data_IF_514626429503
#
_entry.id   IF_514626429503
#
_cell.length_a   1.000
_cell.length_b   1.000
_cell.length_c   1.000
_cell.angle_alpha   90.00
_cell.angle_beta   90.00
_cell.angle_gamma   90.00
#
_symmetry.space_group_name_H-M   'P 1'
#
loop_
_entity.id
_entity.type
_entity.pdbx_description
1 polymer ?
#
# COMPACT_ATOMS: atom_id res chain seq x y z
N UNK A 1 0.92 57.03 -18.94
CA UNK A 1 1.01 55.75 -19.88
C UNK A 1 1.32 54.55 -18.40
N UNK A 2 0.54 54.11 -17.87
CA UNK A 2 0.82 53.47 -17.01
C UNK A 2 0.55 51.32 -17.65
N UNK A 3 1.66 50.92 -17.35
CA UNK A 3 1.80 49.49 -18.15
C UNK A 3 1.43 48.50 -16.75
N UNK A 4 0.27 48.19 -16.89
CA UNK A 4 -0.83 47.32 -16.27
C UNK A 4 0.23 45.78 -16.65
N UNK A 5 1.10 45.62 -15.31
CA UNK A 5 1.63 44.02 -15.53
C UNK A 5 -0.03 43.17 -14.74
N UNK A 6 -0.53 42.44 -16.03
CA UNK A 6 -1.01 41.16 -16.04
C UNK A 6 -0.55 40.47 -15.68
N UNK A 7 -0.32 39.99 -14.35
CA UNK A 7 -0.47 38.84 -12.94
C UNK A 7 -0.75 37.93 -13.70
N UNK A 8 -0.35 37.01 -14.72
CA UNK A 8 -1.35 35.97 -15.32
C UNK A 8 -1.05 35.28 -13.49
N UNK A 9 -1.93 34.60 -12.92
CA UNK A 9 -2.59 34.10 -12.19
C UNK A 9 -2.22 32.28 -12.77
N UNK A 10 -1.00 31.98 -12.84
CA UNK A 10 -1.14 30.65 -12.95
C UNK A 10 -2.33 29.83 -12.32
N UNK A 11 -3.23 29.65 -13.19
CA UNK A 11 -4.78 29.13 -12.69
C UNK A 11 -4.01 27.69 -11.81
N UNK A 12 -4.65 27.41 -10.40
CA UNK A 12 -4.51 26.08 -10.01
C UNK A 12 -5.19 25.07 -10.29
N UNK A 13 -3.98 24.14 -10.15
CA UNK A 13 -4.35 22.73 -10.73
C UNK A 13 -5.48 22.32 -11.18
N UNK A 14 -5.54 21.62 -12.05
CA UNK A 14 -6.34 20.88 -12.63
C UNK A 14 -6.54 19.64 -11.80
N UNK A 15 -6.10 19.40 -10.46
CA UNK A 15 -5.90 18.30 -9.56
C UNK A 15 -7.63 18.19 -8.69
N UNK A 16 -8.17 19.32 -8.76
CA UNK A 16 -8.77 19.80 -7.58
C UNK A 16 -10.43 19.58 -8.20
N UNK A 17 -10.51 19.28 -8.66
CA UNK A 17 -12.50 19.14 -9.49
C UNK A 17 -12.69 17.57 -9.08
N UNK A 18 -12.89 17.41 -7.83
CA UNK A 18 -14.28 16.44 -7.06
C UNK A 18 -15.30 17.09 -7.43
N UNK A 19 -16.42 16.32 -8.16
CA UNK A 19 -17.57 16.71 -8.39
C UNK A 19 -18.73 17.45 -6.95
N UNK A 20 -17.95 16.57 -5.97
CA UNK A 20 -18.45 17.04 -4.74
C UNK A 20 -17.83 17.08 -3.34
N UNK A 21 -17.82 18.12 -2.79
CA UNK A 21 -16.53 18.60 -1.79
C UNK A 21 -16.78 17.94 -0.24
N UNK A 22 -16.65 17.46 0.56
CA UNK A 22 -17.19 16.81 1.65
C UNK A 22 -17.87 17.73 2.47
N UNK A 23 -17.09 18.66 2.98
CA UNK A 23 -17.54 20.03 3.88
C UNK A 23 -19.25 20.25 3.49
N UNK A 24 -19.59 20.23 1.73
CA UNK A 24 -20.84 20.60 1.11
C UNK A 24 -21.94 19.44 1.70
N UNK A 25 -21.55 18.60 2.57
CA UNK A 25 -22.67 17.11 2.71
C UNK A 25 -22.77 17.19 3.89
N UNK A 26 -25.12 17.52 3.59
CA UNK A 26 -25.47 17.98 4.78
C UNK A 26 -26.38 16.57 5.31
N UNK A 27 -26.02 16.44 6.73
CA UNK A 27 -26.82 15.23 7.38
C UNK A 27 -28.13 15.87 7.86
N UNK A 28 -29.53 15.24 7.32
CA UNK A 28 -30.71 15.65 7.52
C UNK A 28 -30.92 15.47 9.29
N UNK A 29 -30.49 14.84 9.91
CA UNK A 29 -30.49 14.86 11.31
C UNK A 29 -29.35 14.19 12.07
N UNK A 30 -28.50 14.73 12.77
CA UNK A 30 -27.08 14.56 13.79
C UNK A 30 -28.41 14.29 15.09
N UNK A 31 -27.11 13.28 15.57
CA UNK A 31 -27.39 12.42 16.52
C UNK A 31 -26.48 13.28 17.32
N UNK A 32 -25.86 14.18 17.47
CA UNK A 32 -25.07 15.04 18.58
C UNK A 32 -26.34 15.62 19.39
N UNK A 33 -27.16 16.26 18.44
CA UNK A 33 -28.20 16.75 19.45
C UNK A 33 -28.91 16.09 20.61
N UNK A 34 -28.91 15.01 20.54
CA UNK A 34 -29.30 14.03 21.20
C UNK A 34 -27.95 13.50 22.42
N UNK A 35 -27.19 13.45 21.86
CA UNK A 35 -25.54 13.13 23.17
C UNK A 35 -24.84 13.58 22.40
N UNK A 36 -23.68 14.75 23.23
CA UNK A 36 -22.07 14.84 22.46
C UNK A 36 -21.35 13.48 22.53
N UNK A 37 -21.34 12.67 22.65
CA UNK A 37 -20.62 11.23 22.53
C UNK A 37 -21.19 11.13 21.16
N UNK A 38 -22.34 11.05 20.39
CA UNK A 38 -22.73 10.44 19.33
C UNK A 38 -22.29 11.47 18.17
N UNK A 39 -21.42 12.30 18.34
CA UNK A 39 -20.67 13.18 17.57
C UNK A 39 -19.76 12.42 16.66
N UNK A 40 -19.07 11.31 17.43
CA UNK A 40 -18.53 10.81 16.72
C UNK A 40 -19.35 9.52 15.15
N UNK A 41 -20.62 9.53 15.53
CA UNK A 41 -21.77 8.45 14.76
C UNK A 41 -22.04 9.07 13.28
N UNK A 42 -22.37 10.75 13.58
CA UNK A 42 -22.39 11.86 12.56
C UNK A 42 -21.44 11.72 11.54
N UNK A 43 -20.38 11.98 11.83
CA UNK A 43 -18.90 11.81 11.62
C UNK A 43 -19.06 10.77 10.39
N UNK A 44 -19.27 9.62 10.95
CA UNK A 44 -19.37 8.25 10.13
C UNK A 44 -20.22 8.28 9.14
N UNK A 45 -21.48 8.52 9.42
CA UNK A 45 -22.72 9.21 8.71
C UNK A 45 -22.60 9.76 7.71
N UNK A 46 -21.62 11.26 7.91
CA UNK A 46 -21.44 12.24 7.20
C UNK A 46 -20.36 11.64 5.67
N UNK A 47 -19.41 11.14 6.21
CA UNK A 47 -18.43 10.86 5.08
C UNK A 47 -19.05 9.71 4.29
N UNK A 48 -19.80 8.70 5.54
CA UNK A 48 -19.96 7.40 4.33
C UNK A 48 -21.27 8.29 2.96
N UNK A 49 -21.96 8.62 4.10
CA UNK A 49 -22.91 9.26 2.65
C UNK A 49 -22.05 10.26 1.55
N UNK A 50 -21.18 10.77 1.69
CA UNK A 50 -20.18 11.62 0.69
C UNK A 50 -19.57 10.37 0.09
N UNK A 51 -19.25 9.51 0.36
CA UNK A 51 -18.65 8.30 -0.52
C UNK A 51 -19.65 7.52 -1.04
N UNK A 52 -21.01 7.11 -0.64
CA UNK A 52 -21.82 6.58 -1.38
C UNK A 52 -22.10 7.45 -2.38
N UNK A 53 -22.50 8.69 -2.29
CA UNK A 53 -22.75 9.84 -3.60
C UNK A 53 -21.42 9.44 -4.66
N UNK A 54 -20.17 9.42 -4.11
CA UNK A 54 -19.02 9.22 -5.30
C UNK A 54 -19.16 7.98 -5.57
N UNK A 55 -19.20 7.13 -4.99
CA UNK A 55 -19.70 5.79 -5.63
C UNK A 55 -20.44 5.76 -6.92
N UNK A 56 -21.88 6.11 -6.76
CA UNK A 56 -23.25 6.27 -7.29
C UNK A 56 -22.63 7.12 -8.71
N UNK A 57 -21.68 8.36 -8.78
CA UNK A 57 -21.33 9.23 -9.94
C UNK A 57 -20.11 8.04 -10.57
N UNK A 58 -19.06 7.60 -9.58
CA UNK A 58 -17.93 7.75 -10.49
C UNK A 58 -17.96 5.77 -10.93
N UNK A 59 -18.84 4.87 -10.29
CA UNK A 59 -18.92 3.35 -10.37
C UNK A 59 -19.03 3.04 -12.13
N UNK A 60 -18.58 3.16 -12.75
CA UNK A 60 -18.85 2.91 -14.13
C UNK A 60 -18.77 1.36 -14.21
N UNK A 61 -19.21 0.88 -15.94
CA UNK A 61 -19.39 -0.60 -16.21
C UNK A 61 -17.75 -1.76 -15.42
N UNK A 62 -17.03 -1.00 -15.46
CA UNK A 62 -15.58 -1.71 -15.39
C UNK A 62 -15.67 -2.14 -13.94
N UNK A 63 -16.29 -1.26 -12.70
CA UNK A 63 -15.96 -2.00 -11.84
C UNK A 63 -17.30 -2.47 -11.86
N UNK A 64 -18.27 -2.40 -11.77
CA UNK A 64 -19.99 -3.40 -11.59
C UNK A 64 -19.31 -4.59 -12.23
N UNK A 65 -18.39 -4.65 -13.62
CA UNK A 65 -18.18 -6.19 -13.99
C UNK A 65 -17.28 -6.83 -13.12
N UNK A 66 -16.01 -5.72 -12.59
CA UNK A 66 -15.16 -6.56 -11.57
C UNK A 66 -15.71 -7.59 -10.17
N UNK A 67 -16.83 -6.21 -10.07
CA UNK A 67 -17.57 -6.82 -8.67
C UNK A 67 -18.68 -8.09 -9.17
N UNK A 68 -19.09 -8.06 -10.14
CA UNK A 68 -20.09 -9.19 -10.95
C UNK A 68 -18.90 -10.37 -11.09
N UNK A 69 -17.56 -10.61 -11.58
CA UNK A 69 -16.64 -11.37 -11.41
C UNK A 69 -16.58 -12.10 -10.31
N UNK A 70 -16.38 -11.21 -9.05
CA UNK A 70 -15.53 -11.58 -7.28
C UNK A 70 -17.26 -12.29 -7.08
N UNK A 71 -18.29 -11.44 -6.97
CA UNK A 71 -19.11 -12.97 -7.12
C UNK A 71 -19.49 -13.86 -7.20
N UNK A 72 -19.42 -14.01 -9.20
CA UNK A 72 -19.63 -14.96 -9.44
C UNK A 72 -18.65 -15.77 -9.12
N UNK A 73 -17.33 -15.93 -9.26
CA UNK A 73 -16.57 -16.44 -8.64
C UNK A 73 -16.39 -17.11 -6.91
N UNK A 74 -16.92 -16.21 -6.21
CA UNK A 74 -17.01 -17.02 -4.61
C UNK A 74 -18.70 -17.63 -4.69
N UNK A 75 -19.61 -17.59 -5.46
CA UNK A 75 -21.00 -17.86 -5.47
C UNK A 75 -20.68 -19.73 -6.01
N UNK A 76 -19.72 -20.04 -7.22
CA UNK A 76 -19.39 -20.63 -8.00
C UNK A 76 -18.46 -21.61 -7.02
N UNK A 77 -17.39 -21.06 -6.04
CA UNK A 77 -16.80 -21.72 -4.95
C UNK A 77 -18.05 -22.77 -3.90
N UNK A 78 -19.06 -21.39 -3.64
CA UNK A 78 -19.49 -22.03 -2.16
C UNK A 78 -20.86 -22.41 -2.21
N UNK A 79 -21.32 -22.89 -3.55
CA UNK A 79 -22.41 -23.53 -3.76
C UNK A 79 -22.56 -24.98 -4.85
N UNK A 80 -21.89 -25.98 -4.31
CA UNK A 80 -22.06 -27.19 -4.83
C UNK A 80 -22.80 -28.43 -4.28
N UNK A 81 -23.34 -29.28 -5.39
CA UNK A 81 -24.12 -30.48 -4.73
C UNK A 81 -23.31 -31.00 -4.21
N UNK A 82 -22.25 -31.49 -4.14
CA UNK A 82 -21.20 -32.31 -2.70
C UNK A 82 -21.07 -31.98 -1.55
N UNK A 83 -21.55 -30.15 -1.42
CA UNK A 83 -21.39 -29.12 -0.25
C UNK A 83 -23.04 -30.11 0.21
N UNK A 84 -24.03 -29.51 -0.35
CA UNK A 84 -25.47 -30.49 -0.01
C UNK A 84 -25.53 -31.53 0.17
N UNK A 85 -24.72 -32.11 -0.55
CA UNK A 85 -25.00 -33.71 -0.18
C UNK A 85 -24.02 -34.88 1.12
N UNK A 86 -23.05 -33.54 1.56
CA UNK A 86 -22.41 -34.12 2.58
C UNK A 86 -21.18 -34.77 2.64
N UNK A 87 -20.81 -35.26 1.50
CA UNK A 87 -19.87 -36.08 1.43
C UNK A 87 -19.29 -37.61 2.12
N UNK A 88 -18.23 -37.97 1.42
CA UNK A 88 -17.81 -39.32 3.02
C UNK A 88 -16.48 -38.90 3.21
N UNK A 89 -16.46 -38.05 4.91
CA UNK A 89 -15.54 -37.74 5.46
C UNK A 89 -14.52 -38.39 5.99
N UNK A 90 -14.31 -39.55 4.81
CA UNK A 90 -13.00 -40.55 5.42
C UNK A 90 -12.34 -40.44 4.06
N UNK A 91 -12.44 -40.11 3.06
CA UNK A 91 -11.92 -39.29 1.46
C UNK A 91 -11.41 -38.13 1.66
N UNK A 92 -10.28 -37.91 1.71
CA UNK A 92 -9.78 -36.72 2.02
C UNK A 92 -8.49 -36.59 0.75
N UNK A 93 -7.68 -35.00 0.58
CA UNK A 93 -6.45 -34.81 -0.16
C UNK A 93 -7.13 -35.16 -1.72
N UNK A 94 -5.74 -35.92 -2.67
CA UNK A 94 -6.47 -36.05 -3.94
C UNK A 94 -7.39 -37.04 -3.64
N UNK A 95 -7.25 -38.05 -3.05
CA UNK A 95 -8.38 -38.55 -3.07
C UNK A 95 -9.42 -38.52 -3.53
N UNK A 96 -10.15 -37.31 -2.50
CA UNK A 96 -11.41 -36.86 -2.12
C UNK A 96 -11.41 -36.18 -2.93
N UNK A 97 -10.38 -35.24 -3.97
CA UNK A 97 -10.67 -34.55 -5.31
C UNK A 97 -11.06 -35.19 -6.35
N UNK A 98 -10.16 -36.89 -6.47
CA UNK A 98 -10.82 -37.52 -7.54
C UNK A 98 -12.25 -38.38 -7.61
N UNK A 99 -12.91 -37.96 -5.98
CA UNK A 99 -14.55 -38.42 -5.88
C UNK A 99 -15.58 -37.07 -6.16
N UNK A 100 -15.22 -36.46 -6.06
CA UNK A 100 -15.32 -34.98 -6.82
C UNK A 100 -16.58 -35.00 -7.77
N UNK A 101 -18.13 -34.96 -7.61
CA UNK A 101 -19.04 -34.98 -9.02
C UNK A 101 -17.98 -34.32 -10.00
N UNK A 102 -18.18 -34.67 -11.41
CA UNK A 102 -17.26 -33.52 -12.24
C UNK A 102 -18.14 -32.52 -12.79
N UNK A 103 -19.46 -32.02 -12.92
CA UNK A 103 -19.82 -31.21 -12.77
C UNK A 103 -19.20 -30.40 -11.57
N UNK A 104 -19.15 -30.84 -10.21
CA UNK A 104 -18.40 -29.56 -8.96
C UNK A 104 -17.34 -29.41 -9.29
N UNK A 105 -16.21 -30.54 -9.58
CA UNK A 105 -15.25 -30.22 -10.05
C UNK A 105 -14.70 -29.06 -11.11
N UNK A 106 -15.45 -29.08 -11.78
CA UNK A 106 -15.31 -27.64 -13.38
C UNK A 106 -15.90 -26.44 -12.74
N UNK A 107 -16.97 -26.45 -11.82
CA UNK A 107 -17.37 -25.70 -11.41
C UNK A 107 -16.45 -24.72 -10.41
N UNK A 108 -15.48 -25.49 -9.62
CA UNK A 108 -14.18 -25.32 -8.68
C UNK A 108 -13.06 -25.03 -9.33
N UNK A 109 -12.43 -25.51 -10.61
CA UNK A 109 -11.84 -24.82 -11.45
C UNK A 109 -11.75 -23.54 -12.28
N UNK A 110 -13.17 -23.22 -12.66
CA UNK A 110 -13.96 -21.68 -13.40
C UNK A 110 -13.80 -20.99 -12.15
N UNK A 111 -14.46 -21.36 -10.42
CA UNK A 111 -14.20 -20.12 -9.52
C UNK A 111 -12.63 -19.71 -9.34
N UNK A 112 -11.70 -21.01 -9.50
CA UNK A 112 -10.12 -20.43 -9.14
C UNK A 112 -9.73 -19.63 -9.91
N UNK A 113 -10.15 -19.92 -11.72
CA UNK A 113 -9.88 -19.59 -12.32
C UNK A 113 -10.45 -17.64 -12.51
N UNK A 114 -11.61 -17.58 -12.35
CA UNK A 114 -12.23 -16.26 -11.85
C UNK A 114 -11.64 -15.41 -10.93
N UNK A 115 -11.67 -15.45 -9.68
CA UNK A 115 -10.84 -15.51 -8.31
C UNK A 115 -9.64 -14.78 -9.30
N UNK A 116 -8.40 -15.91 -9.62
CA UNK A 116 -7.21 -15.02 -10.45
C UNK A 116 -7.81 -13.83 -11.33
N UNK A 117 -8.47 -13.87 -12.25
CA UNK A 117 -9.01 -13.18 -13.10
C UNK A 117 -9.70 -11.36 -12.22
N UNK A 118 -10.25 -12.32 -11.16
CA UNK A 118 -10.80 -10.76 -10.53
C UNK A 118 -9.69 -9.83 -9.63
N UNK A 119 -8.40 -10.75 -9.32
CA UNK A 119 -7.53 -9.83 -8.22
C UNK A 119 -6.67 -9.19 -9.94
N UNK A 120 -6.71 -9.84 -11.04
CA UNK A 120 -6.11 -8.97 -12.21
C UNK A 120 -7.13 -7.53 -12.39
N UNK A 121 -8.58 -8.03 -12.52
CA UNK A 121 -8.83 -6.85 -12.77
C UNK A 121 -8.74 -5.73 -11.48
N UNK A 122 -9.21 -6.00 -10.29
CA UNK A 122 -8.64 -5.05 -9.43
C UNK A 122 -7.18 -4.14 -9.40
N UNK A 123 -6.35 -5.19 -9.68
CA UNK A 123 -5.28 -4.42 -9.96
C UNK A 123 -4.86 -3.75 -11.06
N UNK A 124 -5.84 -4.04 -12.43
CA UNK A 124 -6.21 -2.80 -13.26
C UNK A 124 -6.63 -1.88 -13.11
N UNK A 125 -8.25 -1.72 -12.52
CA UNK A 125 -9.59 -0.58 -12.05
C UNK A 125 -8.46 0.19 -10.96
N UNK A 126 -7.44 -0.77 -10.32
CA UNK A 126 -7.12 0.50 -8.75
C UNK A 126 -5.78 0.24 -9.02
N UNK A 127 -4.94 0.55 -10.12
CA UNK A 127 -3.63 0.96 -10.14
C UNK A 127 -2.86 1.15 -8.56
N UNK A 128 -2.91 2.28 -8.15
CA UNK A 128 -2.85 2.90 -7.38
C UNK A 128 -2.48 1.75 -6.27
N UNK A 129 -3.30 1.04 -5.89
CA UNK A 129 -3.31 0.04 -4.94
C UNK A 129 -2.66 -1.19 -5.37
N UNK A 130 -2.14 -1.36 -6.31
CA UNK A 130 -1.37 -2.64 -7.26
C UNK A 130 -0.65 -3.24 -5.68
N UNK A 131 0.41 -2.37 -5.58
CA UNK A 131 1.63 -2.46 -4.48
C UNK A 131 0.91 -3.21 -3.38
N UNK A 132 -0.04 -3.40 -3.16
CA UNK A 132 -0.92 -3.68 -1.87
C UNK A 132 -1.69 -4.55 -1.99
N UNK A 133 -1.95 -5.43 -3.42
CA UNK A 133 -2.74 -6.41 -3.50
C UNK A 133 -2.42 -7.49 -2.96
N UNK A 134 -0.84 -7.81 -2.97
CA UNK A 134 -0.15 -8.72 -2.50
C UNK A 134 -0.90 -8.79 -0.74
N UNK A 135 -0.62 -8.08 -0.34
CA UNK A 135 -0.83 -7.44 0.86
C UNK A 135 -2.26 -8.34 1.48
N UNK A 136 -3.19 -7.71 0.53
CA UNK A 136 -4.80 -8.17 0.79
C UNK A 136 -4.82 -9.66 0.64
N UNK A 137 -4.20 -9.95 -0.21
CA UNK A 137 -4.44 -11.80 -0.75
C UNK A 137 -3.67 -12.33 0.58
N UNK A 138 -2.73 -11.77 0.95
CA UNK A 138 -2.62 -12.67 2.26
C UNK A 138 -2.69 -12.37 3.39
N UNK A 139 -3.60 -11.29 3.90
CA UNK A 139 -4.61 -10.86 5.08
C UNK A 139 -5.93 -11.74 4.34
N UNK A 140 -6.64 -11.97 2.80
CA UNK A 140 -7.34 -12.88 2.77
C UNK A 140 -7.36 -14.17 2.80
N UNK A 141 -6.27 -15.01 2.84
CA UNK A 141 -5.71 -16.31 3.20
C UNK A 141 -5.20 -16.51 4.17
N UNK A 142 -4.43 -15.76 5.24
CA UNK A 142 -4.57 -16.12 6.57
C UNK A 142 -5.73 -16.02 7.24
N UNK A 143 -6.87 -14.86 6.90
CA UNK A 143 -7.86 -14.77 8.08
C UNK A 143 -9.25 -16.12 7.99
N UNK A 144 -9.29 -16.64 6.36
CA UNK A 144 -9.87 -18.06 5.90
C UNK A 144 -9.01 -19.30 6.52
N UNK A 145 -8.01 -19.06 6.31
CA UNK A 145 -7.24 -20.70 6.95
C UNK A 145 -7.19 -20.30 8.30
N UNK A 146 -7.08 -19.59 9.04
CA UNK A 146 -7.04 -19.52 10.14
C UNK A 146 -8.39 -20.25 10.77
N UNK A 147 -9.56 -19.75 10.31
CA UNK A 147 -10.92 -20.54 10.79
C UNK A 147 -10.71 -21.93 10.00
N UNK A 148 -10.19 -22.16 9.05
CA UNK A 148 -10.44 -23.43 9.02
C UNK A 148 -8.93 -24.51 10.26
N UNK A 149 -8.24 -24.10 10.34
CA UNK A 149 -7.66 -24.85 11.19
C UNK A 149 -8.05 -24.62 12.65
N UNK A 150 -9.14 -23.90 13.16
CA UNK A 150 -9.44 -23.47 14.39
C UNK A 150 -10.57 -24.50 14.60
N UNK A 151 -11.28 -24.94 13.45
CA UNK A 151 -12.42 -25.87 13.62
C UNK A 151 -11.75 -27.40 13.10
N UNK A 152 -10.13 -27.60 12.71
CA UNK A 152 -9.98 -29.19 12.03
C UNK A 152 -9.79 -29.75 13.99
N UNK A 153 -9.58 -28.81 15.04
CA UNK A 153 -9.59 -29.47 16.22
C UNK A 153 -10.37 -29.35 17.17
N UNK A 154 -11.46 -28.06 16.96
CA UNK A 154 -12.52 -27.84 17.52
C UNK A 154 -13.99 -27.48 16.77
N UNK A 155 -14.70 -28.24 16.14
CA UNK A 155 -15.53 -28.20 15.06
C UNK A 155 -16.75 -27.29 15.68
N UNK A 156 -16.98 -27.08 16.71
CA UNK A 156 -18.19 -25.81 18.10
C UNK A 156 -17.44 -25.08 17.63
N UNK A 157 -16.13 -24.42 17.32
CA UNK A 157 -15.06 -23.38 17.82
C UNK A 157 -15.61 -21.90 18.01
N UNK A 158 -15.85 -21.11 18.93
CA UNK A 158 -14.90 -21.24 19.63
C UNK A 158 -15.00 -22.56 21.03
N UNK A 159 -15.93 -22.86 20.82
CA UNK A 159 -16.69 -23.41 22.21
C UNK A 159 -15.85 -25.04 22.16
N UNK A 160 -15.10 -25.46 23.40
CA UNK A 160 -14.72 -26.32 23.12
C UNK A 160 -13.69 -26.41 22.92
N UNK A 161 -12.76 -25.68 22.49
CA UNK A 161 -11.47 -24.85 22.20
C UNK A 161 -10.33 -25.29 23.16
N UNK A 162 -9.03 -25.64 23.05
CA UNK A 162 -8.54 -25.71 24.07
C UNK A 162 -7.44 -24.94 23.50
N UNK A 163 -5.98 -23.98 24.45
CA UNK A 163 -5.35 -23.52 23.82
C UNK A 163 -4.31 -23.65 23.01
N UNK A 164 -4.05 -24.81 22.85
CA UNK A 164 -2.82 -25.84 22.07
C UNK A 164 -3.49 -25.98 20.94
N UNK A 165 -4.52 -26.18 20.58
CA UNK A 165 -5.28 -26.44 19.41
C UNK A 165 -5.34 -25.36 18.67
N UNK A 166 -5.78 -24.59 19.50
CA UNK A 166 -6.27 -23.22 18.57
C UNK A 166 -4.11 -22.59 18.23
N UNK A 167 -3.96 -22.72 18.70
CA UNK A 167 -2.47 -21.66 18.47
C UNK A 167 -2.27 -21.60 17.25
N UNK A 168 -2.21 -22.63 16.05
CA UNK A 168 -2.28 -22.42 14.35
C UNK A 168 -2.73 -21.50 13.83
N UNK A 169 -4.62 -21.53 14.03
CA UNK A 169 -5.27 -20.27 13.96
C UNK A 169 -5.13 -18.94 14.41
N UNK A 170 -5.32 -18.61 15.92
CA UNK A 170 -4.33 -17.84 16.50
C UNK A 170 -3.24 -16.89 15.54
N UNK A 171 -1.97 -17.56 15.20
CA UNK A 171 -1.09 -17.25 14.48
C UNK A 171 -1.82 -16.89 13.48
N UNK A 172 -1.93 -17.46 12.31
CA UNK A 172 -3.03 -17.05 11.03
C UNK A 172 -3.59 -15.98 11.32
N UNK A 173 -4.60 -16.06 12.20
CA UNK A 173 -4.98 -14.71 12.60
C UNK A 173 -4.10 -12.94 12.77
N UNK A 174 -3.28 -13.47 13.68
CA UNK A 174 -2.35 -12.48 14.16
C UNK A 174 -1.51 -11.95 12.82
N UNK A 175 -1.15 -13.09 11.80
CA UNK A 175 -0.65 -12.26 10.67
C UNK A 175 -1.45 -11.46 9.75
N UNK A 176 -3.07 -11.96 9.51
CA UNK A 176 -3.84 -11.38 8.94
C UNK A 176 -3.70 -9.87 9.36
N UNK A 177 -3.97 -9.79 10.98
CA UNK A 177 -4.09 -8.46 12.01
C UNK A 177 -3.00 -7.58 11.21
N UNK A 178 -1.47 -7.73 11.62
CA UNK A 178 -0.35 -7.54 11.03
C UNK A 178 0.10 -6.77 9.74
N UNK A 179 -0.51 -7.51 8.90
CA UNK A 179 -0.91 -7.10 7.10
C UNK A 179 -1.64 -6.17 6.84
N UNK A 180 -3.20 -6.22 7.79
CA UNK A 180 -4.20 -4.98 8.01
C UNK A 180 -3.78 -3.96 8.39
N UNK A 181 -3.11 -4.18 9.42
CA UNK A 181 -2.31 -2.71 10.18
C UNK A 181 -1.01 -2.17 9.02
N UNK A 182 -0.14 -3.22 8.40
CA UNK A 182 1.00 -2.43 7.85
C UNK A 182 -0.20 -1.69 6.64
N UNK A 183 -0.68 -2.55 5.75
CA UNK A 183 -1.69 -1.81 5.03
C UNK A 183 -2.76 -0.75 4.98
N UNK A 184 -3.47 -0.81 6.32
CA UNK A 184 -4.11 0.57 6.62
C UNK A 184 -2.84 1.57 7.14
N UNK A 185 -1.92 1.24 7.73
CA UNK A 185 -0.96 2.85 7.80
C UNK A 185 -0.13 3.00 6.47
N UNK A 186 0.36 1.97 5.55
CA UNK A 186 0.69 2.97 4.54
C UNK A 186 -0.54 3.46 3.82
N UNK A 187 -1.98 3.94 3.56
CA UNK A 187 -3.03 4.45 2.53
C UNK A 187 -3.32 5.21 3.83
N UNK A 188 -2.87 5.21 5.07
CA UNK A 188 -3.03 6.97 5.62
C UNK A 188 -1.59 7.70 5.66
N UNK A 189 -1.46 7.33 5.93
CA UNK A 189 0.37 7.66 5.52
C UNK A 189 0.73 8.22 4.29
N UNK A 190 0.05 7.61 3.20
CA UNK A 190 0.36 8.10 1.77
C UNK A 190 -0.44 9.44 1.17
N UNK A 191 -1.92 9.50 2.25
CA UNK A 191 -2.70 10.38 1.84
C UNK A 191 -2.54 11.58 2.94
N UNK A 192 -1.52 11.39 3.86
CA UNK A 192 -0.99 12.59 4.84
C UNK A 192 -0.03 13.35 4.17
N UNK A 193 0.79 12.39 3.17
CA UNK A 193 2.08 12.83 2.54
C UNK A 193 1.44 14.01 1.26
N UNK A 194 0.05 12.78 0.55
CA UNK A 194 -0.53 13.89 -0.63
C UNK A 194 -1.00 15.14 0.13
N UNK A 195 -2.03 15.20 0.99
CA UNK A 195 -2.15 16.69 1.55
C UNK A 195 -1.31 17.70 1.54
N UNK A 196 0.37 17.07 1.94
CA UNK A 196 1.47 18.02 2.42
C UNK A 196 2.09 18.47 1.26
N UNK A 197 2.27 17.64 0.33
CA UNK A 197 2.58 18.23 -1.30
C UNK A 197 1.72 18.73 -2.01
N UNK A 198 0.71 18.14 -2.25
CA UNK A 198 0.13 18.67 -3.07
C UNK A 198 -1.03 19.75 -2.81
N UNK A 199 -1.03 20.25 -1.45
CA UNK A 199 -2.42 21.63 -1.26
C UNK A 199 -1.65 22.18 0.19
N UNK A 200 0.25 22.09 -0.16
CA UNK A 200 0.52 22.86 0.82
C UNK A 200 0.52 24.69 0.90
N UNK A 201 -0.13 24.76 2.10
CA UNK A 201 -0.70 26.34 2.32
C UNK A 201 -0.06 26.96 3.35
N UNK A 202 0.60 28.02 3.30
CA UNK A 202 1.03 29.11 4.40
C UNK A 202 0.32 29.24 5.44
N UNK A 203 -1.01 29.30 4.96
CA UNK A 203 -2.49 29.30 5.96
C UNK A 203 -2.63 28.23 7.05
N UNK A 204 -2.23 27.71 7.88
CA UNK A 204 -2.51 26.52 8.81
C UNK A 204 -4.20 25.92 8.73
N UNK A 205 -5.27 26.82 8.20
CA UNK A 205 -6.62 26.59 8.06
C UNK A 205 -6.92 25.91 7.22
N UNK A 206 -6.18 26.24 6.46
CA UNK A 206 -6.58 26.31 4.69
C UNK A 206 -5.92 24.76 4.36
N UNK A 207 -4.69 24.68 4.87
CA UNK A 207 -4.24 22.91 5.56
C UNK A 207 -4.93 21.73 5.69
N UNK A 208 -5.84 22.40 7.49
CA UNK A 208 -6.72 21.81 7.94
C UNK A 208 -7.99 21.50 7.39
N UNK A 209 -8.88 22.46 6.79
CA UNK A 209 -9.64 21.95 5.79
C UNK A 209 -9.00 21.04 4.47
N UNK A 210 -8.07 21.13 4.15
CA UNK A 210 -7.66 20.05 3.12
C UNK A 210 -7.48 19.24 3.70
N UNK A 211 -6.92 18.72 4.64
CA UNK A 211 -6.88 17.47 5.65
C UNK A 211 -7.90 16.89 5.72
N UNK A 212 -8.92 17.87 6.35
CA UNK A 212 -10.86 17.07 6.59
C UNK A 212 -11.33 16.72 5.13
N UNK A 213 -11.08 17.68 4.00
CA UNK A 213 -11.71 17.20 2.63
C UNK A 213 -11.58 15.76 2.62
N UNK A 214 -10.25 15.29 2.84
CA UNK A 214 -9.07 14.33 2.49
C UNK A 214 -9.18 13.20 3.33
N UNK A 215 -10.48 12.91 4.45
CA UNK A 215 -10.37 12.14 5.86
C UNK A 215 -10.72 10.89 5.09
N UNK A 216 -9.83 9.96 5.49
CA UNK A 216 -9.62 8.65 5.85
C UNK A 216 -10.49 7.86 7.34
N UNK A 217 -11.46 8.98 8.22
CA UNK A 217 -11.83 8.50 9.07
C UNK A 217 -12.63 7.29 9.01
N UNK A 218 -14.01 7.36 8.12
CA UNK A 218 -14.96 6.04 7.74
C UNK A 218 -14.26 5.14 7.03
N UNK A 219 -13.53 5.17 6.10
CA UNK A 219 -12.37 4.33 5.43
C UNK A 219 -11.47 3.48 6.81
N UNK A 220 -11.49 4.89 7.54
CA UNK A 220 -10.39 3.51 8.67
C UNK A 220 -11.41 2.14 9.53
N UNK A 221 -13.02 2.65 9.63
CA UNK A 221 -13.78 2.43 10.44
C UNK A 221 -14.01 0.85 9.05
N UNK A 222 -14.52 1.17 7.70
CA UNK A 222 -14.80 0.28 6.75
C UNK A 222 -13.43 -0.99 6.65
N UNK A 223 -12.16 -0.70 7.17
CA UNK A 223 -11.56 -1.65 6.78
C UNK A 223 -11.32 -2.75 8.63
N UNK A 224 -11.59 -2.06 9.21
CA UNK A 224 -12.53 -2.76 11.08
C UNK A 224 -13.68 -3.80 9.80
N UNK A 225 -14.56 -3.26 9.45
CA UNK A 225 -16.03 -3.83 9.04
C UNK A 225 -15.73 -5.14 8.28
N UNK A 226 -14.30 -4.88 7.10
CA UNK A 226 -14.20 -5.40 6.10
C UNK A 226 -13.28 -7.06 6.97
N UNK A 227 -12.64 -6.98 8.10
CA UNK A 227 -12.12 -7.65 8.28
C UNK A 227 -12.89 -8.86 9.04
N UNK A 228 -13.92 -7.77 9.72
CA UNK A 228 -14.82 -8.57 10.66
C UNK A 228 -15.78 -9.40 10.47
N UNK A 229 -16.03 -8.68 9.16
CA UNK A 229 -16.92 -9.46 8.16
C UNK A 229 -16.32 -10.91 7.54
N UNK A 230 -15.08 -10.57 7.02
CA UNK A 230 -14.40 -11.58 6.55
C UNK A 230 -13.76 -12.69 7.41
N UNK A 231 -13.67 -12.32 8.63
CA UNK A 231 -13.74 -13.47 10.00
C UNK A 231 -14.81 -14.16 9.74
N UNK A 232 -16.47 -13.50 10.15
CA UNK A 232 -17.68 -13.81 10.29
C UNK A 232 -17.60 -15.11 8.76
N UNK A 233 -17.70 -14.76 7.86
CA UNK A 233 -17.85 -15.35 6.58
C UNK A 233 -16.76 -16.33 6.21
N UNK A 234 -15.50 -16.53 7.02
CA UNK A 234 -14.59 -17.65 7.00
C UNK A 234 -14.91 -18.50 7.75
N UNK A 235 -15.35 -18.25 9.03
CA UNK A 235 -15.83 -18.76 10.17
C UNK A 235 -17.52 -19.33 9.95
N UNK A 236 -18.22 -18.42 9.52
CA UNK A 236 -19.53 -19.83 9.07
C UNK A 236 -18.83 -20.53 7.56
N UNK A 237 -18.10 -20.74 6.97
CA UNK A 237 -18.10 -21.53 5.96
C UNK A 237 -17.28 -22.45 6.43
N UNK A 238 -16.26 -22.40 7.88
CA UNK A 238 -15.66 -23.79 8.34
C UNK A 238 -16.41 -24.41 8.91
N UNK A 239 -17.37 -23.69 10.01
CA UNK A 239 -18.00 -24.21 10.79
C UNK A 239 -19.30 -25.08 10.53
N UNK A 240 -19.91 -24.87 8.94
CA UNK A 240 -21.15 -25.28 7.97
C UNK A 240 -20.14 -26.59 7.73
N UNK A 241 -19.12 -26.94 7.45
CA UNK A 241 -18.45 -27.89 6.96
C UNK A 241 -17.87 -29.01 7.81
N UNK A 242 -17.48 -28.08 9.26
CA UNK A 242 -17.08 -28.89 10.16
C UNK A 242 -17.79 -29.84 11.23
N UNK A 243 -19.32 -28.85 11.03
CA UNK A 243 -20.11 -29.75 12.06
C UNK A 243 -20.93 -31.20 11.23
N UNK A 244 -20.74 -31.03 10.11
CA UNK A 244 -21.32 -32.06 8.87
C UNK A 244 -22.67 -32.56 8.76
N UNK A 245 -23.59 -31.49 9.57
CA UNK A 245 -25.03 -31.22 9.82
C UNK A 245 -25.35 -30.50 8.69
N UNK A 246 -25.50 -31.17 7.41
CA UNK A 246 -26.08 -30.39 6.09
C UNK A 246 -27.58 -30.18 6.01
N UNK A 247 -27.79 -29.68 7.42
CA UNK A 247 -29.49 -29.25 7.92
C UNK A 247 -29.21 -27.74 8.29
N UNK A 248 -27.89 -27.03 8.89
CA UNK A 248 -27.78 -25.60 9.46
C UNK A 248 -27.43 -24.24 8.18
N UNK A 249 -29.02 -24.52 7.32
CA UNK A 249 -28.89 -23.64 6.61
C UNK A 249 -28.67 -22.05 7.12
N UNK A 250 -28.90 -21.65 8.21
CA UNK A 250 -28.77 -20.80 8.83
C UNK A 250 -27.31 -20.10 8.88
N UNK A 251 -25.83 -20.74 9.36
CA UNK A 251 -24.64 -20.59 8.98
C UNK A 251 -24.69 -20.51 7.90
N UNK A 252 -24.70 -21.32 7.16
CA UNK A 252 -24.80 -21.40 5.17
C UNK A 252 -25.17 -19.95 4.66
N UNK A 253 -26.29 -19.69 4.84
CA UNK A 253 -26.55 -18.18 4.66
C UNK A 253 -25.81 -17.11 5.35
N UNK A 254 -25.34 -16.91 5.97
CA UNK A 254 -24.50 -16.06 6.70
C UNK A 254 -23.24 -16.06 6.01
N UNK A 255 -22.47 -17.45 5.53
CA UNK A 255 -21.81 -17.29 4.75
C UNK A 255 -22.09 -17.23 3.01
N UNK A 256 -23.10 -17.39 2.66
CA UNK A 256 -23.55 -16.67 1.24
C UNK A 256 -23.48 -15.41 1.39
N UNK A 257 -24.16 -14.86 2.37
CA UNK A 257 -24.61 -12.74 2.37
C UNK A 257 -23.29 -12.71 2.36
N UNK A 258 -22.32 -12.71 4.01
CA UNK A 258 -21.61 -11.93 3.72
C UNK A 258 -20.17 -12.02 3.27
N UNK A 259 -20.04 -13.39 2.03
CA UNK A 259 -19.08 -13.19 0.96
C UNK A 259 -19.39 -12.06 -0.30
N UNK A 260 -20.54 -12.17 -0.23
CA UNK A 260 -20.88 -10.92 -1.38
C UNK A 260 -20.60 -9.70 -0.94
N UNK A 261 -20.84 -9.23 0.16
CA UNK A 261 -20.96 -8.13 1.39
C UNK A 261 -19.32 -7.72 0.65
N UNK A 262 -18.21 -8.47 1.31
CA UNK A 262 -17.27 -8.86 1.69
C UNK A 262 -16.01 -8.05 0.49
N UNK A 263 -16.21 -8.80 -0.79
CA UNK A 263 -16.18 -8.12 -2.21
C UNK A 263 -16.55 -6.51 -2.21
N UNK A 264 -17.58 -6.07 -2.12
CA UNK A 264 -18.43 -5.11 -1.72
C UNK A 264 -17.20 -3.98 -1.47
N UNK A 265 -17.05 -4.46 -0.26
CA UNK A 265 -16.21 -3.97 0.91
C UNK A 265 -14.77 -3.90 0.60
N UNK A 266 -14.60 -4.73 -0.15
CA UNK A 266 -12.70 -4.73 -0.40
C UNK A 266 -12.72 -3.82 -1.61
N UNK A 267 -13.58 -3.69 -2.76
CA UNK A 267 -13.56 -3.03 -4.08
C UNK A 267 -13.72 -1.44 -3.29
N UNK A 268 -15.06 -1.14 -2.40
CA UNK A 268 -14.80 0.27 -2.00
C UNK A 268 -13.69 0.16 -0.87
N UNK A 269 -12.71 -0.44 -0.55
CA UNK A 269 -11.79 0.15 0.17
C UNK A 269 -10.67 0.00 -0.34
N UNK A 270 -10.25 0.05 -1.94
CA UNK A 270 -9.15 -0.24 -2.97
C UNK A 270 -9.57 1.39 -3.24
N UNK A 271 -11.31 1.11 -3.70
CA UNK A 271 -11.48 2.71 -4.50
C UNK A 271 -11.13 3.90 -3.89
N UNK A 272 -11.73 4.16 -2.35
CA UNK A 272 -11.75 5.12 -2.01
C UNK A 272 -10.46 6.19 -1.81
N UNK A 273 -9.36 5.09 -1.61
CA UNK A 273 -8.11 6.05 -1.02
C UNK A 273 -7.29 6.19 -2.83
N UNK A 274 -7.72 5.75 -3.53
CA UNK A 274 -7.46 5.89 -5.11
C UNK A 274 -7.52 7.02 -5.48
N UNK A 275 -9.18 7.39 -5.34
CA UNK A 275 -10.19 8.38 -5.77
C UNK A 275 -9.69 9.76 -5.20
N UNK A 276 -9.13 9.60 -3.69
CA UNK A 276 -8.67 10.70 -2.98
C UNK A 276 -6.94 10.92 -3.69
N UNK A 277 -6.31 9.88 -3.78
CA UNK A 277 -4.99 10.42 -3.70
C UNK A 277 -4.64 10.79 -5.69
N UNK A 278 -5.66 10.45 -6.67
CA UNK A 278 -5.82 11.00 -7.67
C UNK A 278 -4.50 9.91 -9.07
N UNK A 279 -4.27 10.33 -10.14
CA UNK A 279 -3.43 9.48 -10.71
C UNK A 279 -1.63 9.50 -10.03
N UNK A 280 -1.25 8.31 -10.05
CA UNK A 280 0.28 8.77 -9.86
C UNK A 280 0.97 8.56 -8.74
N UNK A 281 0.20 8.54 -7.85
CA UNK A 281 0.32 8.46 -6.31
C UNK A 281 0.80 6.45 -5.98
N UNK A 282 2.04 6.48 -5.34
CA UNK A 282 2.50 5.06 -4.99
C UNK A 282 2.19 5.29 -3.68
N UNK A 283 1.14 4.31 -2.56
CA UNK A 283 0.99 3.95 -1.54
C UNK A 283 2.02 3.02 -1.01
N UNK A 284 2.82 3.83 0.26
CA UNK A 284 3.85 3.61 1.08
C UNK A 284 3.66 4.12 2.17
N UNK A 285 4.52 3.12 3.77
CA UNK A 285 4.52 4.09 4.44
C UNK A 285 5.71 5.01 4.39
N UNK A 286 5.95 5.66 5.25
CA UNK A 286 7.03 7.00 6.02
C UNK A 286 8.36 6.58 5.62
N UNK A 287 8.47 5.05 6.49
CA UNK A 287 9.73 4.65 6.09
C UNK A 287 10.31 3.79 4.95
N UNK A 288 9.36 3.48 3.90
CA UNK A 288 9.40 3.23 2.84
C UNK A 288 9.85 4.69 1.66
N UNK A 289 8.92 5.52 2.25
CA UNK A 289 9.00 6.76 1.50
C UNK A 289 10.36 6.90 1.75
N UNK A 290 11.18 7.31 2.64
CA UNK A 290 12.63 8.08 3.17
C UNK A 290 13.58 6.66 2.76
N UNK A 291 13.43 5.49 3.19
CA UNK A 291 14.41 4.48 2.63
C UNK A 291 14.85 4.73 0.95
N UNK A 292 13.74 4.88 0.43
CA UNK A 292 13.48 5.29 -0.98
C UNK A 292 14.49 6.43 -1.42
N UNK A 293 13.98 7.55 -0.46
CA UNK A 293 14.72 8.93 -1.01
C UNK A 293 16.29 8.93 -0.63
N UNK A 294 16.78 8.13 0.52
CA UNK A 294 17.87 7.72 1.08
C UNK A 294 18.85 7.25 -0.06
N UNK A 295 17.88 6.10 -0.53
CA UNK A 295 18.44 5.55 -1.68
C UNK A 295 19.08 6.39 -3.28
N UNK A 296 17.88 6.90 -3.46
CA UNK A 296 18.64 8.04 -4.19
C UNK A 296 19.10 8.94 -4.24
N UNK A 297 19.14 10.00 -2.86
CA UNK A 297 20.60 10.45 -2.63
C UNK A 297 22.13 9.71 -2.29
N UNK A 298 21.83 8.46 -2.05
CA UNK A 298 23.21 7.52 -2.51
C UNK A 298 23.55 7.36 -3.92
N UNK A 299 22.63 7.50 -4.86
CA UNK A 299 22.72 7.62 -6.08
C UNK A 299 22.95 9.21 -6.51
N UNK A 300 23.35 10.15 -5.98
CA UNK A 300 23.69 11.25 -6.44
C UNK A 300 25.32 10.88 -6.09
N UNK A 301 26.00 10.67 -6.68
CA UNK A 301 27.47 10.98 -6.56
C UNK A 301 28.23 12.31 -6.16
N UNK A 302 27.48 13.00 -4.97
CA UNK A 302 28.43 14.13 -4.60
C UNK A 302 29.66 13.42 -3.98
N UNK A 303 30.46 13.05 -5.33
CA UNK A 303 31.58 12.81 -5.11
C UNK A 303 32.59 13.29 -3.77
N UNK A 304 32.72 13.12 -2.48
CA UNK A 304 33.27 13.33 -1.54
C UNK A 304 34.39 14.28 -1.21
N UNK A 305 33.93 15.52 -1.92
CA UNK A 305 35.38 16.40 -1.84
C UNK A 305 36.46 16.12 -0.64
N UNK A 306 37.53 15.53 -1.24
CA UNK A 306 38.73 15.61 -0.35
C UNK A 306 38.88 16.72 0.96
N UNK A 307 39.60 16.17 1.78
CA UNK A 307 39.82 17.36 3.39
C UNK A 307 41.76 17.51 3.17
N UNK A 308 41.60 18.53 3.37
CA UNK A 308 42.97 18.83 3.76
C UNK A 308 43.45 18.36 5.01
N UNK A 309 44.55 17.31 5.19
CA UNK A 309 45.20 16.51 5.93
C UNK A 309 45.76 17.69 7.76
N UNK A 310 45.97 18.89 7.05
CA UNK A 310 46.46 19.71 7.76
C UNK A 310 45.67 20.54 8.33
N UNK A 311 44.58 20.95 7.42
CA UNK A 311 43.86 21.95 8.13
C UNK A 311 41.94 22.03 8.03
N UNK A 312 41.93 20.81 7.36
CA UNK A 312 40.37 20.19 6.97
C UNK A 312 39.34 20.83 6.02
N UNK A 313 39.93 21.87 5.18
CA UNK A 313 39.83 22.71 4.17
C UNK A 313 39.58 21.76 3.22
N UNK A 314 38.47 21.98 1.96
CA UNK A 314 37.92 20.97 1.17
C UNK A 314 39.18 21.55 -0.09
N UNK A 315 39.34 20.60 -0.63
CA UNK A 315 39.78 20.07 -1.55
C UNK A 315 39.29 19.51 -3.16
N UNK A 316 39.60 20.33 -3.86
CA UNK A 316 38.65 19.71 -5.19
C UNK A 316 39.10 17.87 -5.66
N UNK A 317 39.38 17.23 -4.90
CA UNK A 317 39.91 15.64 -4.76
C UNK A 317 38.36 14.84 -4.53
N UNK A 318 38.75 13.80 -5.41
CA UNK A 318 37.52 13.10 -5.26
C UNK A 318 37.76 11.49 -5.82
N UNK A 319 36.84 11.08 -5.52
CA UNK A 319 37.07 9.07 -5.26
C UNK A 319 36.23 8.57 -6.86
N UNK A 320 36.55 8.20 -7.73
CA UNK A 320 36.00 7.23 -8.45
C UNK A 320 34.68 6.22 -8.41
N UNK A 321 34.43 5.20 -8.68
CA UNK A 321 33.35 4.39 -8.36
C UNK A 321 34.34 2.77 -8.16
N UNK A 322 35.27 3.00 -8.86
CA UNK A 322 36.60 2.03 -8.84
C UNK A 322 37.31 2.26 -7.59
N UNK A 323 37.63 3.35 -6.61
CA UNK A 323 38.62 3.25 -5.91
C UNK A 323 39.55 4.75 -6.20
N UNK A 324 39.61 5.19 -7.38
CA UNK A 324 40.59 5.72 -7.67
C UNK A 324 40.69 7.05 -7.61
N UNK A 325 41.58 8.02 -7.57
CA UNK A 325 41.80 9.61 -6.76
C UNK A 325 41.42 10.13 -8.12
N UNK A 326 40.28 11.02 -8.39
CA UNK A 326 40.12 12.15 -9.36
C UNK A 326 40.86 13.15 -8.95
N UNK A 327 41.63 14.25 -9.53
CA UNK A 327 41.85 15.36 -9.45
C UNK A 327 41.61 16.16 -10.83
N UNK A 328 41.84 17.56 -11.08
CA UNK A 328 41.76 19.00 -12.10
C UNK A 328 43.09 18.25 -12.93
N UNK A 329 43.10 18.90 -14.13
CA UNK A 329 44.18 19.02 -14.89
C UNK A 329 44.37 20.44 -14.32
N UNK A 330 46.46 20.07 -14.03
CA UNK A 330 47.02 21.28 -13.72
C UNK A 330 47.40 22.23 -14.66
N UNK A 331 46.62 22.08 -15.90
CA UNK A 331 46.91 23.17 -17.30
C UNK A 331 45.78 24.29 -17.15
N UNK A 332 46.25 25.56 -17.24
CA UNK A 332 45.46 27.05 -17.37
C UNK A 332 44.42 27.04 -18.11
N UNK A 333 44.29 25.98 -19.09
CA UNK A 333 43.13 26.29 -20.36
C UNK A 333 42.68 24.52 -20.52
N UNK A 334 43.10 23.62 -19.55
CA UNK A 334 42.40 22.61 -19.14
C UNK A 334 41.13 22.28 -18.09
N UNK A 335 40.08 22.51 -18.35
CA UNK A 335 39.16 21.73 -17.43
C UNK A 335 38.48 20.79 -17.27
N UNK A 336 39.49 19.49 -17.66
CA UNK A 336 39.39 18.17 -17.49
C UNK A 336 39.76 17.51 -16.65
N UNK A 337 38.98 16.73 -15.48
CA UNK A 337 39.40 15.89 -14.61
C UNK A 337 39.72 14.35 -14.67
N UNK A 338 40.38 13.69 -14.52
CA UNK A 338 40.79 12.30 -14.67
C UNK A 338 41.60 11.57 -12.75
N UNK A 339 42.01 10.02 -13.61
CA UNK A 339 42.93 9.62 -12.51
C UNK A 339 44.19 10.30 -12.00
N UNK A 340 44.69 10.10 -11.54
CA UNK A 340 45.61 11.06 -10.82
C UNK A 340 46.93 10.28 -11.27
N UNK A 341 47.53 10.80 -11.96
CA UNK A 341 49.16 9.93 -12.96
C UNK A 341 48.55 9.93 -13.94
N UNK A 342 47.49 9.66 -14.50
CA UNK A 342 47.51 9.57 -16.05
C UNK A 342 47.48 10.54 -17.16
N UNK A 343 47.07 10.18 -18.83
CA UNK A 343 47.43 11.17 -19.30
C UNK A 343 45.72 12.25 -19.28
N UNK A 344 45.90 13.12 -19.44
CA UNK A 344 44.61 14.16 -19.59
C UNK A 344 43.81 13.66 -21.37
N UNK A 345 43.10 13.12 -21.28
CA UNK A 345 41.82 13.57 -22.53
C UNK A 345 42.39 14.59 -23.05
N UNK A 346 41.94 15.92 -22.62
CA UNK A 346 41.59 17.27 -23.09
C UNK A 346 43.24 18.13 -23.42
N UNK A 347 43.80 17.73 -22.79
CA UNK A 347 45.49 18.55 -23.24
C UNK A 347 46.80 17.58 -22.87
N UNK A 348 46.67 16.47 -22.76
CA UNK A 348 47.40 14.90 -22.92
C UNK A 348 48.92 15.36 -22.08
N UNK A 349 48.65 16.20 -21.28
CA UNK A 349 49.50 16.24 -20.24
C UNK A 349 49.19 15.66 -19.02
N UNK A 350 49.98 15.00 -17.55
CA UNK A 350 49.74 14.06 -16.49
C UNK A 350 49.36 14.65 -15.89
N UNK A 351 47.64 13.97 -15.29
CA UNK A 351 47.37 14.57 -14.12
C UNK A 351 48.36 14.28 -13.04
N UNK A 352 47.88 15.64 -11.75
CA UNK A 352 49.07 16.22 -10.69
C UNK A 352 48.68 14.93 -9.90
N UNK A 353 49.86 14.10 -9.37
CA UNK A 353 49.95 13.31 -8.58
C UNK A 353 50.37 14.24 -7.00
N UNK A 354 49.81 14.82 -6.54
CA UNK A 354 50.06 16.19 -5.36
C UNK A 354 49.31 17.68 -5.53
N UNK A 355 48.78 17.76 -4.76
CA UNK A 355 48.03 18.72 -4.62
C UNK A 355 48.47 19.62 -3.50
N UNK A 356 48.51 21.19 -3.98
CA UNK A 356 48.75 22.47 -2.88
C UNK A 356 47.37 22.77 -2.02
N UNK A 357 47.44 22.67 -1.22
CA UNK A 357 45.80 23.29 -0.62
C UNK A 357 46.18 25.08 -0.51
N UNK A 358 44.76 25.80 -0.86
CA UNK A 358 44.94 26.86 -1.29
C UNK A 358 44.89 27.78 -0.32
N UNK A 359 44.08 26.74 1.20
CA UNK A 359 43.80 27.70 2.21
C UNK A 359 45.64 27.73 2.97
N UNK A 360 46.03 26.44 3.36
CA UNK A 360 47.47 26.49 4.21
C UNK A 360 48.53 26.38 3.45
N UNK A 361 48.65 25.83 1.88
CA UNK A 361 49.68 25.82 1.36
C UNK A 361 50.51 24.76 1.49
N UNK A 362 49.97 23.55 2.30
CA UNK A 362 50.65 22.32 2.24
C UNK A 362 50.69 21.69 0.72
N UNK A 363 52.10 20.74 0.65
CA UNK A 363 51.95 20.27 -0.85
C UNK A 363 51.91 18.85 -0.79
N UNK A 364 50.95 17.94 -0.73
CA UNK A 364 51.04 16.17 -0.27
C UNK A 364 50.24 15.91 -1.60
N UNK A 365 50.58 14.44 -1.52
CA UNK A 365 50.06 13.31 -2.64
C UNK A 365 48.43 13.28 -2.21
N UNK A 366 48.06 13.50 -3.42
CA UNK A 366 46.55 13.46 -3.66
C UNK A 366 45.45 12.52 -3.03
N UNK A 367 46.31 11.20 -2.73
CA UNK A 367 45.89 10.39 -1.45
C UNK A 367 45.69 10.71 -0.02
N UNK A 368 46.59 11.53 0.12
CA UNK A 368 46.49 11.99 1.65
C UNK A 368 45.40 13.18 2.11
N UNK A 369 44.34 13.64 0.57
CA UNK A 369 43.58 14.53 0.91
C UNK A 369 42.04 13.72 0.77
N UNK A 370 42.02 12.12 0.94
CA UNK A 370 41.12 11.41 0.71
C UNK A 370 40.89 10.59 2.44
N UNK A 371 40.03 11.63 3.51
CA UNK A 371 40.21 11.01 5.18
C UNK A 371 39.82 9.29 4.86
N UNK A 372 40.68 8.58 5.13
CA UNK A 372 40.51 7.05 5.91
C UNK A 372 39.22 6.86 6.86
N UNK A 373 38.08 7.69 6.59
CA UNK A 373 37.22 7.59 7.47
C UNK A 373 36.48 6.01 7.83
N UNK A 374 37.17 4.62 6.73
CA UNK A 374 36.47 3.84 7.30
C UNK A 374 37.80 2.92 7.81
N UNK A 375 38.10 2.37 9.04
CA UNK A 375 38.18 1.61 9.80
C UNK A 375 38.19 1.80 11.19
N UNK A 376 36.64 1.83 10.91
CA UNK A 376 36.25 1.46 12.61
C UNK A 376 34.62 0.43 12.53
#
# INVERSE_FOLDING_TARGET
>A
MAEDTVVTEISADVHDEMPFRLGHVELEKKFADLHPILSTVDQIRHEWKFQFKLIRHEWGQPHLMTMLTGVLAFLLGSISTDLFAGGDPRVTGIDGLAEIGGFAFFQLVISAILWLWFFVQISVNFPVMRGHVINVIIIWSSIFLSQVVLHVNAPNFPIGANLGDALGGVMLTAVGCFFTYFFWKAVTETRDFHVQENHVHTDVRVMEEAMAEHSLFAWTIMVIIWVLTMSLNAWSGAHFIADRNAVDYAVYSIHLSSGVIIIYLLMHMLWFPQRMLGEGAKVRTKAAANADADLLIEGVILAPEGECPSCDASAPISLNESGETIVDCASKNCNSRGVAGENCVGCDEKYPTRYTCLTCGVNSPVNDFIPDKEAW
#
